data_IF_729255375895
#
_entry.id   IF_729255375895
#
_cell.length_a   1.000
_cell.length_b   1.000
_cell.length_c   1.000
_cell.angle_alpha   90.00
_cell.angle_beta   90.00
_cell.angle_gamma   90.00
#
_symmetry.space_group_name_H-M   'P 1'
#
loop_
_entity.id
_entity.type
_entity.pdbx_description
1 polymer ?
#
# COMPACT_ATOMS: atom_id res chain seq x y z
N UNK A 1 -6.06 -19.10 19.14
CA UNK A 1 -7.20 -19.30 18.04
C UNK A 1 -7.09 -18.34 16.70
N UNK A 2 -6.06 -18.77 15.82
CA UNK A 2 -6.05 -17.38 14.54
C UNK A 2 -7.22 -18.15 13.49
N UNK A 3 -7.76 -17.38 13.43
CA UNK A 3 -9.12 -17.79 12.18
C UNK A 3 -7.96 -17.43 11.07
N UNK A 4 -8.49 -18.15 9.95
CA UNK A 4 -8.01 -17.91 8.33
C UNK A 4 -7.92 -16.49 7.89
N UNK A 5 -8.92 -15.45 8.56
CA UNK A 5 -9.04 -14.50 7.60
C UNK A 5 -7.80 -14.00 8.08
N UNK A 6 -7.59 -13.77 9.77
CA UNK A 6 -6.02 -13.01 10.17
C UNK A 6 -4.94 -13.33 9.53
N UNK A 7 -5.03 -14.13 9.00
CA UNK A 7 -3.75 -14.24 7.90
C UNK A 7 -3.44 -13.97 6.45
N UNK A 8 -4.82 -13.51 5.87
CA UNK A 8 -5.15 -12.86 4.73
C UNK A 8 -4.85 -11.14 4.79
N UNK A 9 -5.25 -10.76 5.81
CA UNK A 9 -4.92 -9.52 5.80
C UNK A 9 -3.33 -9.55 6.42
N UNK A 10 -2.52 -9.96 7.21
CA UNK A 10 -1.18 -10.04 6.53
C UNK A 10 -0.49 -10.27 5.42
N UNK A 11 -1.26 -10.89 4.82
CA UNK A 11 -0.18 -11.38 3.62
C UNK A 11 -0.77 -10.61 2.55
N UNK A 12 -1.63 -9.93 3.07
CA UNK A 12 -2.09 -8.50 1.62
C UNK A 12 -1.03 -7.71 1.94
N UNK A 13 -0.89 -7.29 3.40
CA UNK A 13 0.03 -6.19 3.44
C UNK A 13 1.57 -6.59 3.34
N UNK A 14 2.16 -8.22 3.22
CA UNK A 14 3.39 -8.74 2.65
C UNK A 14 3.53 -8.06 1.46
N UNK A 15 1.97 -8.28 0.74
CA UNK A 15 1.99 -8.25 -1.15
C UNK A 15 2.00 -6.59 -1.14
N UNK A 16 1.58 -6.31 -0.52
CA UNK A 16 2.06 -4.33 -0.89
C UNK A 16 3.38 -4.01 -0.94
N UNK A 17 4.21 -4.65 0.32
CA UNK A 17 5.37 -4.08 0.42
C UNK A 17 6.31 -5.16 -0.72
N UNK A 18 6.12 -6.14 -0.81
CA UNK A 18 6.79 -6.61 -2.21
C UNK A 18 6.28 -6.05 -3.50
N UNK A 19 5.18 -5.72 -4.01
CA UNK A 19 4.92 -5.27 -5.19
C UNK A 19 5.77 -3.92 -5.36
N UNK A 20 5.95 -3.03 -4.18
CA UNK A 20 6.72 -1.84 -4.39
C UNK A 20 7.84 -1.72 -4.28
N UNK A 21 8.74 -3.11 -3.40
CA UNK A 21 9.69 -3.13 -3.59
C UNK A 21 10.15 -3.53 -5.42
N UNK A 22 9.41 -4.90 -5.94
CA UNK A 22 9.55 -5.11 -7.26
C UNK A 22 9.25 -3.32 -7.96
N UNK A 23 8.90 -2.98 -8.02
CA UNK A 23 8.60 -1.22 -8.73
C UNK A 23 9.80 -0.44 -8.64
N UNK A 24 10.33 -0.99 -7.40
CA UNK A 24 11.64 0.32 -7.31
C UNK A 24 13.02 -0.76 -7.84
N UNK A 25 12.61 -2.13 -7.94
CA UNK A 25 13.61 -2.98 -8.52
C UNK A 25 13.80 -2.41 -10.18
N UNK A 26 12.36 -2.43 -10.56
CA UNK A 26 12.17 -2.71 -11.95
C UNK A 26 12.70 -1.24 -12.83
N UNK A 27 12.24 -0.26 -12.12
CA UNK A 27 12.53 0.81 -12.46
C UNK A 27 13.70 1.43 -12.03
N UNK A 28 14.40 0.83 -11.56
CA UNK A 28 16.21 0.90 -10.91
C UNK A 28 16.07 2.20 -9.96
N UNK A 29 15.03 2.67 -9.40
CA UNK A 29 14.80 3.97 -8.56
C UNK A 29 15.29 3.69 -6.73
N UNK A 30 16.14 4.13 -5.90
CA UNK A 30 16.42 4.04 -4.99
C UNK A 30 15.17 3.83 -3.21
N UNK A 31 15.11 2.50 -3.42
CA UNK A 31 14.30 2.23 -2.25
C UNK A 31 13.86 3.40 -1.93
N UNK A 32 12.73 3.98 -1.04
CA UNK A 32 11.96 4.82 -0.40
C UNK A 32 11.49 4.22 0.39
N UNK A 33 11.37 4.53 1.95
CA UNK A 33 10.48 3.88 3.40
C UNK A 33 9.20 4.00 2.46
N UNK A 34 7.77 3.31 2.75
CA UNK A 34 6.76 2.81 1.88
C UNK A 34 6.18 3.93 2.23
N UNK A 35 5.83 4.36 3.38
CA UNK A 35 5.10 5.87 4.21
C UNK A 35 5.57 6.87 3.34
N UNK A 36 6.11 6.98 2.67
CA UNK A 36 6.66 8.45 1.49
C UNK A 36 7.23 7.71 0.15
N UNK A 37 6.49 6.23 -0.06
CA UNK A 37 6.86 5.96 -1.77
C UNK A 37 5.85 6.18 -2.57
N UNK A 38 5.71 7.65 -3.07
CA UNK A 38 4.53 7.93 -3.97
C UNK A 38 5.13 7.67 -5.10
N UNK A 39 4.04 6.49 -5.63
CA UNK A 39 5.22 5.95 -7.09
C UNK A 39 4.71 7.09 -8.35
N UNK A 40 3.43 7.81 -8.54
CA UNK A 40 3.41 8.89 -9.00
C UNK A 40 4.66 9.85 -9.23
N UNK A 41 4.68 10.42 -8.09
CA UNK A 41 6.17 11.09 -8.03
C UNK A 41 7.28 10.70 -8.47
N UNK A 42 7.71 9.27 -8.07
CA UNK A 42 8.67 8.86 -8.51
C UNK A 42 8.99 8.60 -10.02
N UNK A 43 7.70 8.96 -10.75
CA UNK A 43 7.46 8.71 -12.21
C UNK A 43 7.35 9.69 -13.10
N UNK A 44 7.79 10.86 -12.28
CA UNK A 44 7.49 12.49 -12.31
C UNK A 44 5.94 13.03 -12.58
N UNK A 45 5.51 12.86 -11.37
CA UNK A 45 4.07 13.68 -11.44
C UNK A 45 4.41 14.42 -10.39
N UNK A 46 4.27 15.78 -10.67
CA UNK A 46 4.19 16.46 -9.62
C UNK A 46 3.01 17.22 -8.85
N UNK A 47 1.82 16.35 -8.86
CA UNK A 47 0.24 16.99 -8.70
C UNK A 47 -0.01 16.02 -7.43
N UNK A 48 0.45 16.57 -6.57
CA UNK A 48 0.04 16.47 -5.14
C UNK A 48 -1.68 16.41 -4.88
N UNK A 49 -1.94 15.34 -4.19
CA UNK A 49 -3.66 15.18 -4.04
C UNK A 49 -3.41 14.80 -2.59
N UNK A 50 -4.77 15.95 -2.02
CA UNK A 50 -5.38 16.29 -0.82
C UNK A 50 -6.58 14.94 -0.42
N UNK A 51 -6.14 14.37 0.01
CA UNK A 51 -7.32 12.98 0.41
C UNK A 51 -8.85 13.91 0.90
N UNK A 52 -8.34 14.96 1.50
CA UNK A 52 -9.84 16.04 1.87
C UNK A 52 -10.89 16.28 0.68
N UNK A 53 -10.17 16.38 -0.26
CA UNK A 53 -11.15 16.49 -1.75
C UNK A 53 -11.54 15.38 -2.24
N UNK A 54 -11.53 14.53 -1.61
CA UNK A 54 -12.14 13.15 -2.03
C UNK A 54 -12.81 12.00 -0.97
N UNK A 55 -12.65 11.95 0.32
CA UNK A 55 -13.26 11.54 1.17
C UNK A 55 -13.07 12.65 2.50
N UNK A 56 -14.10 13.05 3.34
CA UNK A 56 -14.42 13.35 4.82
C UNK A 56 -13.03 12.43 5.74
N UNK A 57 -12.67 13.39 6.27
CA UNK A 57 -11.28 12.93 7.19
C UNK A 57 -11.76 12.02 8.54
N UNK A 58 -12.47 12.52 8.65
CA UNK A 58 -13.75 12.21 10.41
C UNK A 58 -14.05 11.23 9.74
N UNK A 59 -14.62 10.20 8.93
CA UNK A 59 -14.90 9.16 8.55
C UNK A 59 -13.95 8.17 7.90
N UNK A 60 -12.51 8.72 7.83
CA UNK A 60 -11.61 8.07 7.51
C UNK A 60 -10.66 7.31 9.15
N UNK A 61 -10.98 8.49 9.95
CA UNK A 61 -10.64 8.13 11.11
C UNK A 61 -11.06 6.94 11.98
N UNK A 62 -12.25 6.20 11.56
CA UNK A 62 -12.57 5.14 12.12
C UNK A 62 -11.93 4.18 11.49
N UNK A 63 -11.33 3.62 10.60
CA UNK A 63 -11.14 2.96 9.61
C UNK A 63 -9.31 2.64 9.16
N UNK A 64 -8.46 3.98 10.17
CA UNK A 64 -7.22 4.35 9.81
C UNK A 64 -6.97 5.67 10.65
N UNK A 65 -5.91 5.19 12.14
CA UNK A 65 -5.71 6.11 13.18
C UNK A 65 -4.60 7.02 12.48
N UNK A 66 -3.74 6.85 11.70
CA UNK A 66 -2.70 7.72 11.48
C UNK A 66 -2.26 8.12 9.71
N UNK A 67 -1.88 9.30 9.95
CA UNK A 67 -1.74 10.31 8.76
C UNK A 67 -0.98 9.52 7.68
N UNK A 68 -0.11 8.41 7.62
CA UNK A 68 0.51 7.78 6.64
C UNK A 68 -0.45 6.81 5.98
N UNK A 69 -1.06 6.35 6.30
CA UNK A 69 -2.38 5.81 5.77
C UNK A 69 -3.00 6.43 4.64
N UNK A 70 -3.51 7.40 5.02
CA UNK A 70 -4.28 8.31 3.98
C UNK A 70 -2.79 8.72 3.26
N UNK A 71 -2.00 9.27 3.68
CA UNK A 71 -0.80 9.38 2.32
C UNK A 71 -0.68 8.10 1.20
N UNK A 72 -0.61 6.88 1.31
CA UNK A 72 -0.85 5.83 0.95
C UNK A 72 -1.93 5.86 -0.06
N UNK A 73 -3.23 6.37 0.08
CA UNK A 73 -4.62 6.34 -0.53
C UNK A 73 -4.30 7.79 -1.57
N UNK A 74 -4.42 8.58 -1.00
CA UNK A 74 -3.54 9.82 -1.70
C UNK A 74 -1.98 9.43 -3.01
N UNK A 75 -1.49 8.60 -2.73
CA UNK A 75 -0.44 8.00 -3.83
C UNK A 75 -1.41 7.53 -4.58
N UNK A 76 -2.19 6.74 -4.17
CA UNK A 76 -2.58 5.34 -5.74
C UNK A 76 -3.74 6.58 -6.12
N UNK A 77 -4.24 7.38 -5.88
CA UNK A 77 -5.45 8.56 -6.49
C UNK A 77 -4.53 9.18 -7.43
N UNK A 78 -3.44 9.90 -7.11
CA UNK A 78 -2.49 10.22 -7.97
C UNK A 78 -2.19 9.51 -9.22
N UNK A 79 -1.81 8.17 -8.64
CA UNK A 79 -1.26 7.47 -9.74
C UNK A 79 -2.38 7.33 -10.35
N UNK A 80 -3.68 6.97 -10.47
CA UNK A 80 -4.66 6.62 -10.54
C UNK A 80 -5.03 7.46 -11.93
N UNK A 81 -4.56 8.97 -10.85
CA UNK A 81 -4.96 10.17 -12.50
C UNK A 81 -3.99 10.34 -13.37
N UNK A 82 -3.22 9.86 -13.16
CA UNK A 82 -2.00 9.72 -14.01
C UNK A 82 -2.08 8.58 -15.22
N UNK A 83 -2.42 7.65 -14.99
CA UNK A 83 -2.95 6.36 -15.82
C UNK A 83 -4.72 6.67 -16.59
N UNK A 84 -5.19 7.45 -16.50
CA UNK A 84 -6.31 8.32 -16.89
C UNK A 84 -5.64 8.89 -18.16
N UNK A 85 -4.22 9.70 -17.98
CA UNK A 85 -3.90 10.36 -19.33
C UNK A 85 -2.43 9.52 -19.88
N UNK A 86 -2.31 8.63 -19.21
CA UNK A 86 -1.27 7.93 -19.83
C UNK A 86 -2.14 6.15 -19.28
N UNK A 87 -2.33 4.82 -20.59
CA UNK A 87 -2.62 4.05 -19.83
C UNK A 87 -1.22 3.05 -19.97
N UNK A 88 -0.08 3.50 -20.38
CA UNK A 88 1.41 3.10 -19.85
C UNK A 88 1.64 3.05 -18.28
N UNK A 89 0.61 3.79 -17.44
CA UNK A 89 1.06 3.78 -15.90
C UNK A 89 -0.16 2.23 -15.21
N UNK A 90 -1.00 2.16 -15.75
CA UNK A 90 -2.23 1.46 -15.35
C UNK A 90 -1.93 0.13 -14.56
N UNK A 91 -0.91 -0.46 -15.35
CA UNK A 91 -0.06 -1.58 -14.16
C UNK A 91 0.03 -1.51 -13.08
N UNK A 92 0.87 0.02 -12.94
CA UNK A 92 1.49 0.19 -11.44
C UNK A 92 0.10 0.72 -10.10
N UNK A 93 -1.22 0.52 -10.58
CA UNK A 93 -1.93 0.71 -9.94
C UNK A 93 -2.19 -0.68 -8.72
N UNK A 94 -1.95 -1.63 -9.68
CA UNK A 94 -1.83 -3.23 -9.06
C UNK A 94 -0.82 -2.88 -7.71
N UNK A 95 0.07 -2.14 -7.43
CA UNK A 95 0.75 -1.54 -6.28
C UNK A 95 0.33 -1.67 -4.81
N UNK A 96 -1.12 -1.03 -5.12
CA UNK A 96 -1.60 -0.12 -4.15
C UNK A 96 -3.05 -1.54 -3.80
N UNK A 97 -3.27 -2.16 -5.11
CA UNK A 97 -4.37 -3.01 -4.42
C UNK A 97 -4.64 -4.23 -3.08
N UNK A 98 -3.59 -4.60 -2.77
CA UNK A 98 -3.22 -5.49 -1.93
C UNK A 98 -3.89 -4.65 -0.35
N UNK A 99 -2.70 -3.25 -0.07
CA UNK A 99 -3.78 -2.19 0.67
C UNK A 99 -4.63 -2.28 0.52
N UNK A 100 -5.39 -1.52 -0.30
CA UNK A 100 -6.83 -1.37 -0.01
C UNK A 100 -7.62 -1.95 0.00
N UNK A 101 -7.28 -3.99 0.00
CA UNK A 101 -7.87 -5.33 0.44
C UNK A 101 -8.13 -5.29 1.54
N UNK A 102 -6.91 -4.79 2.26
CA UNK A 102 -6.75 -4.81 3.56
C UNK A 102 -7.94 -4.41 4.20
N UNK A 103 -8.38 -2.53 3.52
CA UNK A 103 -9.87 -2.03 4.34
C UNK A 103 -11.55 -1.91 3.68
N UNK A 104 -11.08 -2.68 2.55
CA UNK A 104 -12.47 -3.69 2.38
C UNK A 104 -12.52 -5.24 3.06
N UNK A 105 -11.80 -5.86 3.34
CA UNK A 105 -12.17 -6.48 4.49
C UNK A 105 -11.92 -6.00 6.21
N UNK A 106 -12.57 -4.85 5.81
CA UNK A 106 -12.96 -4.32 7.35
C UNK A 106 -11.17 -4.21 8.16
N UNK A 107 -10.18 -4.73 8.06
CA UNK A 107 -8.97 -4.84 8.42
C UNK A 107 -8.22 -3.04 8.58
N UNK A 108 -7.77 -3.06 9.52
CA UNK A 108 -7.35 -1.97 10.37
C UNK A 108 -5.79 -2.06 10.08
N UNK A 109 -4.84 -0.95 9.97
CA UNK A 109 -3.45 -0.57 9.54
C UNK A 109 -3.14 0.43 10.16
N UNK A 110 -1.91 0.34 11.01
CA UNK A 110 -1.30 1.17 11.36
C UNK A 110 0.23 1.91 10.83
N UNK A 111 0.22 2.48 9.62
CA UNK A 111 1.65 2.55 9.48
C UNK A 111 2.49 3.70 9.87
N UNK A 112 3.91 3.71 10.35
CA UNK A 112 4.11 4.57 10.42
C UNK A 112 5.99 4.59 10.53
N UNK A 113 6.73 5.39 10.49
CA UNK A 113 8.73 5.32 10.59
C UNK A 113 8.99 3.88 11.06
N UNK A 114 9.34 2.88 10.33
CA UNK A 114 9.96 1.82 10.57
C UNK A 114 9.22 0.25 11.41
N UNK A 115 8.20 0.49 11.03
CA UNK A 115 6.69 -0.76 10.66
C UNK A 115 5.17 -0.96 10.23
N UNK A 116 4.37 -1.39 9.91
CA UNK A 116 3.63 -1.68 9.26
C UNK A 116 2.87 -2.94 9.80
N UNK A 117 2.31 -2.62 10.55
CA UNK A 117 1.31 -2.98 11.88
C UNK A 117 -0.73 -2.84 11.49
N UNK A 118 -0.36 -4.30 11.03
CA UNK A 118 -1.62 -5.01 10.69
C UNK A 118 -2.69 -5.26 12.11
N UNK A 119 -3.73 -4.78 12.44
CA UNK A 119 -3.80 -4.63 13.87
C UNK A 119 -4.17 -5.59 14.32
N UNK A 120 -4.31 -7.16 15.12
CA UNK A 120 -4.95 -8.15 15.22
C UNK A 120 -4.15 -9.65 14.74
N UNK A 121 -3.16 -9.11 13.89
CA UNK A 121 -2.64 -9.70 12.56
C UNK A 121 -1.57 -10.19 12.79
N UNK A 122 -0.94 -9.23 12.38
CA UNK A 122 0.82 -8.91 12.15
C UNK A 122 1.40 -7.31 12.34
N UNK A 123 2.62 -7.71 12.91
CA UNK A 123 3.42 -6.21 13.19
C UNK A 123 5.14 -6.31 12.12
N UNK A 124 4.66 -5.86 11.32
CA UNK A 124 5.95 -6.22 10.31
C UNK A 124 7.12 -4.62 10.44
N UNK A 125 8.27 -5.47 10.93
CA UNK A 125 9.02 -4.53 10.55
C UNK A 125 9.65 -3.52 9.52
N UNK A 126 9.71 -2.11 9.31
CA UNK A 126 10.29 -1.63 7.92
C UNK A 126 12.04 -1.51 8.06
N UNK A 127 12.38 -1.97 9.16
CA UNK A 127 14.20 -2.04 8.86
C UNK A 127 14.43 -3.02 7.49
N UNK A 128 15.52 -2.84 7.10
CA UNK A 128 15.73 -3.45 5.65
C UNK A 128 14.29 -4.15 5.08
N UNK A 129 13.34 -3.40 4.86
CA UNK A 129 12.33 -3.67 4.07
C UNK A 129 12.21 -4.50 2.85
N UNK A 130 13.39 -3.32 2.29
CA UNK A 130 13.63 -3.93 0.63
C UNK A 130 13.98 -5.40 0.62
N UNK A 131 15.45 -5.15 1.22
CA UNK A 131 15.48 -6.72 1.05
C UNK A 131 15.03 -7.60 1.78
N UNK A 132 14.17 -7.72 2.20
CA UNK A 132 12.85 -8.71 2.85
C UNK A 132 11.91 -9.27 2.28
N UNK A 133 11.28 -8.03 0.95
CA UNK A 133 10.56 -8.64 -0.08
C UNK A 133 10.62 -8.50 -1.48
N UNK A 134 12.38 -8.45 -1.57
CA UNK A 134 12.72 -8.33 -2.82
C UNK A 134 12.22 -9.92 -3.51
N UNK A 135 12.36 -10.81 -2.36
CA UNK A 135 12.48 -12.64 -2.74
C UNK A 135 11.51 -13.16 -2.16
N UNK A 136 9.95 -12.54 -1.39
CA UNK A 136 9.13 -12.72 -1.40
C UNK A 136 8.07 -13.47 -2.26
N UNK A 137 7.77 -14.67 -2.87
CA UNK A 137 6.79 -15.39 -3.14
C UNK A 137 5.36 -14.29 -3.59
N UNK A 138 4.78 -14.26 -4.56
CA UNK A 138 4.01 -13.50 -4.93
C UNK A 138 2.28 -14.32 -4.24
N UNK A 139 1.65 -13.59 -3.77
CA UNK A 139 0.28 -13.83 -3.10
C UNK A 139 -0.32 -13.50 -3.67
N UNK A 140 -1.55 -14.60 -4.09
CA UNK A 140 -2.85 -14.43 -5.20
C UNK A 140 -3.54 -13.75 -4.45
N UNK A 141 -4.23 -12.87 -5.11
CA UNK A 141 -5.33 -11.76 -4.33
C UNK A 141 -6.82 -11.79 -5.44
N UNK A 142 -6.30 -13.50 -6.52
CA UNK A 142 -7.69 -13.90 -7.50
C UNK A 142 -8.19 -14.75 -6.09
N UNK A 143 -7.99 -15.44 -5.28
CA UNK A 143 -8.10 -16.40 -4.74
C UNK A 143 -8.51 -16.19 -2.94
N UNK A 144 -8.97 -14.78 -2.68
CA UNK A 144 -9.25 -14.30 -1.79
C UNK A 144 -11.06 -14.66 -1.31
N UNK A 145 -11.63 -15.56 -0.63
CA UNK A 145 -12.68 -15.92 -0.48
C UNK A 145 -13.35 -14.73 0.37
N UNK A 146 -14.50 -13.75 0.08
CA UNK A 146 -15.34 -12.86 0.52
C UNK A 146 -15.77 -13.68 1.82
#
# INVERSE_FOLDING_TARGET
>A
MGTRSSEIEADLAREYLRRLTLFFRDTSNKPLPPFIANVASILGDEQEIEISNYCNVEAMATHGSNVYVYKVFEYYLQLAKLADQDHGYVDYLLIYEPFIKIFEREGLVVLKPGELNVVGFAHIPLNHWYDKFIDMEPFDLNNLKE
#
